data_IF_324537086263
#
_entry.id   IF_324537086263
#
_cell.length_a   1.000
_cell.length_b   1.000
_cell.length_c   1.000
_cell.angle_alpha   90.00
_cell.angle_beta   90.00
_cell.angle_gamma   90.00
#
_symmetry.space_group_name_H-M   'P 1'
#
loop_
_entity.id
_entity.type
_entity.pdbx_description
1 polymer ?
#
# COMPACT_ATOMS: atom_id res chain seq x y z
N UNK A 1 -27.47 2.57 8.64
CA UNK A 1 -26.36 2.97 7.51
C UNK A 1 -25.86 1.74 6.69
N UNK A 2 -25.77 1.71 5.30
CA UNK A 2 -25.55 0.99 4.25
C UNK A 2 -23.97 0.55 4.53
N UNK A 3 -22.80 0.75 5.43
CA UNK A 3 -21.79 0.51 5.50
C UNK A 3 -21.28 0.49 4.13
N UNK A 4 -21.94 0.76 2.70
CA UNK A 4 -20.67 0.86 1.55
C UNK A 4 -19.95 1.83 1.05
N UNK A 5 -18.87 1.50 0.96
CA UNK A 5 -17.90 2.24 0.77
C UNK A 5 -17.80 2.71 -1.12
N UNK A 6 -17.46 4.19 -1.15
CA UNK A 6 -17.90 5.06 -2.95
C UNK A 6 -16.90 5.87 -2.76
N UNK A 7 -16.59 6.13 -3.98
CA UNK A 7 -16.11 7.46 -4.30
C UNK A 7 -16.83 7.81 -5.21
N UNK A 8 -16.63 9.20 -5.13
CA UNK A 8 -17.43 10.65 -5.47
C UNK A 8 -16.47 11.37 -6.20
N UNK A 9 -17.05 12.02 -7.56
CA UNK A 9 -16.60 12.46 -7.99
C UNK A 9 -17.20 13.98 -8.20
N UNK A 10 -17.09 15.14 -8.90
CA UNK A 10 -17.98 16.27 -9.05
C UNK A 10 -16.55 16.79 -10.10
N UNK A 11 -17.62 16.86 -11.31
CA UNK A 11 -17.13 17.42 -12.50
C UNK A 11 -18.02 18.89 -12.77
N UNK A 12 -17.63 20.15 -13.51
CA UNK A 12 -18.10 20.89 -13.87
C UNK A 12 -18.26 20.46 -15.68
N UNK A 13 -19.27 20.35 -16.12
CA UNK A 13 -20.34 20.36 -17.15
C UNK A 13 -20.31 21.74 -18.04
N UNK A 14 -19.84 21.35 -19.87
CA UNK A 14 -19.28 22.28 -20.02
C UNK A 14 -20.55 23.50 -20.41
N UNK A 15 -21.46 23.37 -19.38
CA UNK A 15 -22.61 24.17 -19.33
C UNK A 15 -22.60 24.65 -18.02
N UNK A 16 -21.49 24.24 -17.22
CA UNK A 16 -21.69 25.42 -15.55
C UNK A 16 -22.22 24.28 -14.94
N UNK A 17 -22.79 23.38 -15.29
CA UNK A 17 -23.75 22.32 -13.89
C UNK A 17 -22.57 21.86 -13.56
N UNK A 18 -23.40 21.08 -12.36
CA UNK A 18 -22.01 20.14 -11.41
C UNK A 18 -22.79 19.18 -11.43
N UNK A 19 -22.04 18.05 -12.02
CA UNK A 19 -22.05 16.54 -12.17
C UNK A 19 -21.54 15.83 -11.28
N UNK A 20 -22.16 15.06 -10.87
CA UNK A 20 -22.07 14.26 -9.24
C UNK A 20 -21.51 12.81 -10.18
N UNK A 21 -20.43 12.25 -10.08
CA UNK A 21 -20.52 10.73 -10.25
C UNK A 21 -20.06 10.27 -9.11
N UNK A 22 -20.88 9.09 -9.03
CA UNK A 22 -20.74 7.74 -7.65
C UNK A 22 -20.68 6.61 -7.72
N UNK A 23 -19.55 5.65 -7.60
CA UNK A 23 -19.64 4.20 -7.88
C UNK A 23 -19.32 3.58 -6.41
N UNK A 24 -19.80 2.63 -6.13
CA UNK A 24 -19.06 1.68 -5.18
C UNK A 24 -17.61 1.17 -5.50
N UNK A 25 -16.88 1.11 -4.66
CA UNK A 25 -15.66 0.88 -4.52
C UNK A 25 -15.17 -1.04 -5.02
N UNK A 26 -16.24 -1.54 -4.51
CA UNK A 26 -16.55 -3.07 -5.01
C UNK A 26 -16.74 -3.57 -5.43
N UNK A 27 -17.21 -2.67 -7.03
CA UNK A 27 -17.12 -2.85 -8.44
C UNK A 27 -16.13 -2.44 -9.11
N UNK A 28 -15.45 -1.75 -8.67
CA UNK A 28 -14.22 -1.20 -9.31
C UNK A 28 -12.88 -1.88 -9.20
N UNK A 29 -12.48 -2.35 -10.35
CA UNK A 29 -10.78 -2.34 -10.26
C UNK A 29 -9.64 -0.87 -10.94
N UNK A 30 -8.80 -1.08 -10.18
CA UNK A 30 -7.96 0.29 -10.26
C UNK A 30 -6.86 -1.16 -11.19
N UNK A 31 -6.35 0.05 -11.83
CA UNK A 31 -4.65 -0.20 -12.96
C UNK A 31 -3.98 0.97 -12.86
N UNK A 32 -2.65 1.12 -12.69
CA UNK A 32 -1.79 1.62 -13.24
C UNK A 32 -1.22 1.52 -15.08
N UNK A 33 -1.57 2.86 -15.03
CA UNK A 33 -1.08 3.33 -16.69
C UNK A 33 -0.18 4.53 -16.48
N UNK A 34 1.39 4.43 -16.60
CA UNK A 34 2.13 5.02 -16.29
C UNK A 34 2.19 5.72 -14.90
N UNK A 35 1.89 7.16 -15.14
CA UNK A 35 1.48 8.20 -13.80
C UNK A 35 0.00 8.10 -13.66
N UNK A 36 -0.39 7.29 -14.04
CA UNK A 36 -2.02 7.42 -14.22
C UNK A 36 -2.84 6.07 -12.84
N UNK A 37 -3.60 6.31 -12.70
CA UNK A 37 -4.92 5.03 -12.12
C UNK A 37 -5.81 5.11 -13.04
N UNK A 38 -6.09 4.09 -13.44
CA UNK A 38 -7.19 4.02 -14.43
C UNK A 38 -8.53 3.25 -13.37
N UNK A 39 -9.77 3.71 -12.99
CA UNK A 39 -10.79 2.82 -12.42
C UNK A 39 -11.77 2.44 -13.13
N UNK A 40 -11.93 1.09 -13.34
CA UNK A 40 -12.97 0.71 -14.32
C UNK A 40 -13.71 -0.37 -13.60
N UNK A 41 -14.61 -0.99 -14.06
CA UNK A 41 -15.56 -1.82 -14.44
C UNK A 41 -15.46 -2.99 -14.71
N UNK A 42 -15.17 -4.10 -14.85
CA UNK A 42 -15.55 -5.75 -15.25
C UNK A 42 -16.81 -5.77 -15.91
N UNK A 43 -17.03 -6.40 -17.29
CA UNK A 43 -17.66 -6.09 -17.91
C UNK A 43 -17.71 -7.67 -18.72
N UNK A 44 -18.82 -8.74 -19.24
CA UNK A 44 -18.51 -9.56 -19.51
C UNK A 44 -17.70 -10.56 -19.18
N UNK A 45 -18.32 -11.49 -18.43
CA UNK A 45 -17.40 -12.35 -17.63
C UNK A 45 -16.32 -11.86 -16.91
N UNK A 46 -15.52 -10.44 -16.80
CA UNK A 46 -14.48 -10.57 -16.54
C UNK A 46 -13.47 -10.42 -17.35
N UNK A 47 -13.80 -9.83 -18.99
CA UNK A 47 -13.23 -10.24 -20.06
C UNK A 47 -12.28 -8.78 -20.67
N UNK A 48 -13.14 -7.82 -20.03
CA UNK A 48 -13.18 -6.44 -20.38
C UNK A 48 -13.42 -5.57 -19.20
N UNK A 49 -12.57 -4.76 -19.47
CA UNK A 49 -12.53 -3.48 -18.11
C UNK A 49 -12.58 -2.24 -19.05
N UNK A 50 -14.01 -1.71 -18.39
CA UNK A 50 -14.85 -0.36 -18.68
C UNK A 50 -14.28 0.59 -18.44
N UNK A 51 -13.15 1.79 -18.65
CA UNK A 51 -12.89 2.90 -18.08
C UNK A 51 -13.80 3.70 -17.46
N UNK A 52 -14.05 3.98 -16.31
CA UNK A 52 -15.17 5.16 -15.72
C UNK A 52 -14.40 6.17 -14.98
N UNK A 53 -13.14 6.30 -14.57
CA UNK A 53 -12.40 7.11 -13.60
C UNK A 53 -10.36 7.18 -14.04
N UNK A 54 -10.15 8.03 -14.74
CA UNK A 54 -8.30 8.15 -14.57
C UNK A 54 -7.81 9.67 -13.98
N UNK A 55 -6.81 8.95 -13.19
CA UNK A 55 -6.20 10.06 -12.16
C UNK A 55 -5.32 10.16 -12.36
N UNK A 56 -4.54 11.77 -13.02
CA UNK A 56 -3.49 11.90 -13.45
C UNK A 56 -2.03 12.31 -11.89
N UNK A 57 -1.38 11.69 -11.49
CA UNK A 57 -0.43 11.60 -9.87
C UNK A 57 0.54 12.53 -10.89
N UNK A 58 0.93 13.28 -9.94
CA UNK A 58 2.56 14.40 -9.93
C UNK A 58 3.20 13.45 -9.26
N UNK A 59 3.28 12.58 -8.82
CA UNK A 59 4.44 12.14 -8.07
C UNK A 59 4.08 10.61 -7.42
N UNK A 60 4.69 9.48 -7.68
CA UNK A 60 4.37 8.31 -7.27
C UNK A 60 4.23 7.93 -5.72
N UNK A 61 4.18 8.93 -4.56
CA UNK A 61 4.01 8.52 -3.48
C UNK A 61 2.47 9.07 -3.32
N UNK A 62 2.12 10.16 -4.05
CA UNK A 62 0.51 10.74 -3.78
C UNK A 62 -0.22 9.62 -5.11
N UNK A 63 0.24 8.42 -5.85
CA UNK A 63 -0.16 7.46 -6.48
C UNK A 63 -0.29 5.93 -5.35
N UNK A 64 0.57 5.82 -5.26
CA UNK A 64 0.28 4.98 -4.27
C UNK A 64 -0.52 5.31 -3.04
N UNK A 65 -0.40 6.31 -2.63
CA UNK A 65 -1.21 6.55 -1.27
C UNK A 65 -2.78 6.31 -1.66
N UNK A 66 -2.79 6.92 -2.76
CA UNK A 66 -4.37 6.81 -3.04
C UNK A 66 -4.93 4.83 -3.83
N UNK A 67 -3.98 4.39 -4.52
CA UNK A 67 -3.84 2.78 -4.63
C UNK A 67 -4.24 2.20 -3.20
N UNK A 68 -3.11 2.20 -2.25
CA UNK A 68 -3.30 2.10 -1.23
C UNK A 68 -4.41 2.41 -0.10
N UNK A 69 -5.24 3.34 -0.46
CA UNK A 69 -6.11 3.78 0.41
C UNK A 69 -7.30 2.99 -0.44
N UNK A 70 -7.80 3.01 -1.61
CA UNK A 70 -8.44 2.35 -2.63
C UNK A 70 -9.36 0.96 -1.90
N UNK A 71 -7.75 0.20 -2.24
CA UNK A 71 -7.78 -1.06 -1.29
C UNK A 71 -8.15 -1.18 0.09
N UNK A 72 -7.54 -0.47 0.71
CA UNK A 72 -8.05 -0.49 2.36
C UNK A 72 -9.33 -0.41 2.23
N UNK A 73 -10.22 0.87 2.16
CA UNK A 73 -11.15 1.05 1.79
C UNK A 73 -12.21 0.18 1.17
N UNK A 74 -11.75 -0.27 0.22
CA UNK A 74 -12.49 -1.14 -0.57
C UNK A 74 -12.80 -2.70 0.18
N UNK A 75 -11.62 -2.91 1.19
CA UNK A 75 -12.10 -4.35 1.70
C UNK A 75 -13.04 -3.69 2.87
N UNK A 76 -13.06 -2.75 3.55
CA UNK A 76 -13.88 -2.70 4.58
C UNK A 76 -15.57 -2.54 4.08
N UNK A 77 -15.86 -2.48 2.68
CA UNK A 77 -17.07 -2.45 2.15
C UNK A 77 -17.73 -3.89 3.08
N UNK A 78 -18.45 -3.67 4.00
CA UNK A 78 -19.60 -4.74 4.85
C UNK A 78 -20.52 -5.02 3.45
N UNK A 79 -21.05 -4.49 2.72
CA UNK A 79 -22.68 -5.02 2.40
C UNK A 79 -22.10 -6.19 1.46
N UNK A 80 -20.50 -6.16 0.30
CA UNK A 80 -20.58 -6.93 -0.34
C UNK A 80 -18.49 -7.14 -0.22
N UNK A 81 -18.09 -7.98 0.11
CA UNK A 81 -16.85 -8.00 0.08
C UNK A 81 -16.12 -8.33 -0.85
N UNK A 82 -15.42 -7.86 -1.58
CA UNK A 82 -14.51 -8.47 -2.79
C UNK A 82 -14.11 -9.60 -2.63
N UNK A 83 -14.19 -10.55 -3.50
CA UNK A 83 -13.62 -11.50 -3.88
C UNK A 83 -12.53 -11.87 -4.81
N UNK A 84 -11.36 -12.60 -4.78
CA UNK A 84 -10.62 -12.57 -5.63
C UNK A 84 -10.54 -11.35 -6.58
N UNK A 85 -9.90 -10.68 -5.29
CA UNK A 85 -8.82 -9.63 -6.12
C UNK A 85 -7.82 -9.51 -6.24
N UNK A 86 -7.64 -8.96 -7.44
CA UNK A 86 -6.59 -9.02 -8.91
C UNK A 86 -5.92 -7.86 -8.99
N UNK A 87 -6.10 -6.99 -8.51
CA UNK A 87 -5.37 -5.37 -8.69
C UNK A 87 -4.53 -4.77 -7.32
N UNK A 88 -4.24 -6.32 -6.48
CA UNK A 88 -3.51 -5.59 -4.87
C UNK A 88 -1.93 -5.40 -5.63
N UNK A 89 -1.69 -5.49 -6.54
CA UNK A 89 -0.14 -5.15 -6.93
C UNK A 89 -0.63 -3.91 -7.68
N UNK A 90 0.43 -3.03 -7.87
CA UNK A 90 0.75 -1.94 -8.41
C UNK A 90 1.66 -2.37 -9.48
N UNK A 91 1.29 -2.01 -10.75
CA UNK A 91 2.09 -2.56 -11.96
C UNK A 91 3.33 -1.17 -12.14
N UNK A 92 4.81 -1.89 -12.36
CA UNK A 92 5.95 -1.25 -12.86
C UNK A 92 6.44 -1.44 -11.28
N UNK A 93 5.64 -2.05 -10.35
CA UNK A 93 6.63 -1.86 -8.96
C UNK A 93 7.17 -3.41 -8.56
N UNK A 94 8.89 -3.15 -8.68
CA UNK A 94 9.51 -4.69 -8.55
C UNK A 94 9.37 -4.97 -6.91
N UNK A 95 9.05 -6.12 -6.45
CA UNK A 95 9.26 -6.39 -5.07
C UNK A 95 10.32 -6.56 -4.76
N UNK A 96 11.51 -6.28 -4.02
CA UNK A 96 12.81 -6.85 -3.93
C UNK A 96 13.02 -7.79 -2.38
N UNK A 97 11.87 -7.59 -1.69
CA UNK A 97 11.78 -8.37 -0.74
C UNK A 97 10.62 -8.77 0.30
N UNK A 98 10.36 -9.96 0.65
CA UNK A 98 8.78 -9.79 1.25
C UNK A 98 8.91 -11.02 2.23
N UNK A 99 9.00 -10.68 4.03
CA UNK A 99 8.66 -11.46 4.58
C UNK A 99 7.74 -11.29 5.76
N UNK A 100 7.59 -11.40 7.12
CA UNK A 100 6.51 -11.80 7.81
C UNK A 100 7.01 -10.83 9.15
N UNK A 101 6.41 -10.04 9.72
CA UNK A 101 6.63 -9.17 11.30
C UNK A 101 4.99 -9.24 11.95
N UNK A 102 5.56 -9.85 13.41
CA UNK A 102 4.43 -9.54 14.22
C UNK A 102 4.22 -8.22 14.62
N UNK A 103 2.85 -7.40 14.26
CA UNK A 103 1.82 -6.72 14.86
C UNK A 103 1.28 -6.86 16.22
N UNK A 104 1.79 -7.06 17.21
CA UNK A 104 1.17 -7.04 18.47
C UNK A 104 1.06 -9.01 18.71
N UNK A 105 -0.94 -9.08 17.98
CA UNK A 105 -0.77 -10.95 18.27
C UNK A 105 -0.93 -10.80 16.53
N UNK A 106 -1.12 -10.27 15.30
CA UNK A 106 -1.15 -10.51 14.28
C UNK A 106 0.11 -10.89 13.62
N UNK A 107 -0.12 -11.17 12.38
CA UNK A 107 0.96 -11.62 11.55
C UNK A 107 0.66 -10.67 10.24
N UNK A 108 1.63 -10.06 9.98
CA UNK A 108 1.24 -9.26 8.54
C UNK A 108 2.87 -9.67 7.32
N UNK A 109 2.50 -9.21 6.58
CA UNK A 109 3.23 -9.36 5.63
C UNK A 109 3.93 -7.94 4.91
N UNK A 110 5.49 -8.11 5.49
CA UNK A 110 6.26 -6.87 4.99
C UNK A 110 6.84 -6.94 3.97
N UNK A 111 6.47 -5.96 2.52
CA UNK A 111 7.40 -6.02 1.55
C UNK A 111 8.40 -4.94 1.64
N UNK A 112 9.11 -4.53 0.72
CA UNK A 112 10.36 -3.56 -0.42
C UNK A 112 9.66 -3.45 -1.65
N UNK A 113 9.37 -2.55 -1.96
CA UNK A 113 8.93 -2.22 -3.40
C UNK A 113 9.76 -1.39 -3.81
N UNK A 114 10.40 -1.51 -4.86
CA UNK A 114 11.15 -0.45 -5.63
C UNK A 114 9.95 0.07 -7.23
N UNK A 115 10.08 1.23 -7.41
CA UNK A 115 8.99 1.87 -8.55
C UNK A 115 10.29 1.73 -9.66
N UNK A 116 9.94 1.24 -11.07
CA UNK A 116 10.89 0.86 -11.93
C UNK A 116 10.80 2.35 -12.70
N UNK A 117 9.91 3.12 -12.88
CA UNK A 117 10.14 4.72 -13.76
C UNK A 117 10.95 5.76 -12.49
N UNK A 118 10.43 5.79 -11.18
CA UNK A 118 11.02 6.78 -10.54
C UNK A 118 12.04 6.70 -9.65
N UNK A 119 12.55 5.16 -9.44
CA UNK A 119 13.02 4.24 -8.57
C UNK A 119 12.97 4.63 -6.97
N UNK A 120 11.65 5.27 -6.66
CA UNK A 120 11.23 5.52 -5.22
C UNK A 120 11.62 3.75 -4.20
N UNK A 121 11.45 3.73 -3.64
CA UNK A 121 11.75 2.57 -2.62
C UNK A 121 10.69 2.97 -1.77
N UNK A 122 9.85 1.82 -1.52
CA UNK A 122 9.03 2.02 -0.40
C UNK A 122 8.97 0.45 0.39
N UNK A 123 8.32 0.99 1.72
CA UNK A 123 7.75 -0.39 2.62
C UNK A 123 6.16 -0.52 2.03
N UNK A 124 5.61 -1.28 2.39
CA UNK A 124 4.15 -1.95 2.67
C UNK A 124 4.40 -3.02 3.44
N UNK A 125 3.43 -2.68 4.50
CA UNK A 125 2.92 -3.75 5.28
C UNK A 125 0.68 -3.87 5.19
N UNK A 126 0.93 -5.59 5.04
CA UNK A 126 -0.37 -5.75 4.73
C UNK A 126 -1.02 -6.79 5.11
N UNK A 127 -1.92 -6.94 5.52
CA UNK A 127 -2.82 -8.37 5.90
C UNK A 127 -2.09 -9.80 4.94
N UNK A 128 -1.88 -10.60 5.57
CA UNK A 128 -1.10 -11.95 5.26
C UNK A 128 -1.94 -12.92 5.06
N UNK A 129 -3.02 -13.24 5.59
CA UNK A 129 -3.76 -14.10 5.46
C UNK A 129 -5.37 -13.88 5.80
N UNK A 130 -6.63 -15.08 5.50
CA UNK A 130 -7.37 -14.86 5.31
C UNK A 130 -8.38 -14.01 4.39
N UNK A 131 -9.16 -13.87 4.66
CA UNK A 131 -9.80 -12.92 3.73
C UNK A 131 -9.22 -11.42 2.75
N UNK A 132 -9.46 -10.53 4.25
CA UNK A 132 -8.49 -9.61 3.62
C UNK A 132 -7.42 -9.43 3.36
N UNK A 133 -6.32 -10.78 2.83
CA UNK A 133 -5.39 -10.78 2.63
C UNK A 133 -5.28 -9.98 1.14
N UNK A 134 -3.71 -9.19 1.17
CA UNK A 134 -3.23 -8.01 0.84
C UNK A 134 -3.97 -6.68 0.67
N UNK A 135 -4.64 -6.65 1.66
CA UNK A 135 -5.36 -5.14 2.13
C UNK A 135 -3.85 -4.71 3.24
N UNK A 136 -3.58 -3.62 2.38
CA UNK A 136 -2.40 -2.73 2.74
C UNK A 136 -3.10 -2.26 4.31
N UNK A 137 -2.28 -1.94 5.06
CA UNK A 137 -2.21 -1.80 6.75
C UNK A 137 -1.50 0.06 6.63
N UNK A 138 -0.23 -0.15 6.39
CA UNK A 138 0.33 1.16 5.84
C UNK A 138 1.83 0.93 5.25
N UNK A 139 1.77 2.33 4.92
CA UNK A 139 2.78 2.43 3.63
C UNK A 139 4.13 3.09 4.03
N UNK A 140 5.30 3.62 3.60
CA UNK A 140 6.02 4.36 4.09
C UNK A 140 7.16 4.35 2.80
N UNK A 141 7.25 5.90 2.38
CA UNK A 141 8.84 5.91 1.53
C UNK A 141 9.84 6.03 2.49
N UNK A 142 11.09 5.50 1.68
CA UNK A 142 12.22 5.64 2.43
C UNK A 142 13.79 5.80 1.49
N UNK A 143 13.15 5.97 0.63
CA UNK A 143 13.95 6.81 -0.74
C UNK A 143 15.43 7.58 0.32
N UNK A 144 14.44 8.66 0.14
CA UNK A 144 15.57 9.71 1.38
C UNK A 144 16.31 9.01 2.47
N UNK A 145 15.60 8.20 2.62
CA UNK A 145 15.79 7.78 4.72
C UNK A 145 17.68 6.88 4.65
N UNK A 146 17.08 5.80 3.53
CA UNK A 146 18.20 4.45 3.43
C UNK A 146 19.52 4.93 3.24
N UNK A 147 19.89 5.97 2.65
CA UNK A 147 20.85 6.66 2.83
C UNK A 147 21.75 7.05 4.41
N UNK A 148 20.86 7.23 5.10
CA UNK A 148 21.08 8.13 6.49
C UNK A 148 21.47 7.21 7.27
N UNK A 149 22.92 7.57 8.15
CA UNK A 149 23.76 6.69 9.05
C UNK A 149 22.74 6.81 10.25
N UNK A 150 22.66 5.09 10.82
CA UNK A 150 22.02 5.24 11.90
C UNK A 150 20.76 5.09 11.75
N UNK A 151 20.01 5.04 10.24
CA UNK A 151 18.41 4.94 9.82
C UNK A 151 17.37 3.68 10.31
N UNK A 152 18.64 2.62 9.98
CA UNK A 152 18.24 1.25 10.61
C UNK A 152 19.29 0.83 11.34
N UNK A 153 18.62 0.16 12.38
CA UNK A 153 19.59 -1.16 13.47
C UNK A 153 18.44 -2.03 13.18
N UNK A 154 19.66 -3.46 13.03
CA UNK A 154 19.66 -4.76 13.29
C UNK A 154 19.85 -5.06 14.85
N UNK A 155 18.96 -5.05 15.77
CA UNK A 155 19.33 -5.89 16.96
C UNK A 155 19.14 -7.23 17.21
N UNK A 156 19.60 -8.15 18.03
CA UNK A 156 19.61 -9.33 18.37
C UNK A 156 18.08 -9.82 18.55
N UNK A 157 17.52 -11.00 18.42
CA UNK A 157 16.23 -11.44 18.47
C UNK A 157 15.08 -11.08 17.38
N UNK A 158 15.33 -11.38 16.01
CA UNK A 158 15.08 -10.75 14.99
C UNK A 158 13.82 -9.27 14.77
N UNK A 159 14.68 -8.71 15.29
CA UNK A 159 13.83 -7.16 15.66
C UNK A 159 14.77 -5.73 14.68
N UNK A 160 14.12 -5.04 14.02
CA UNK A 160 14.54 -3.94 13.17
C UNK A 160 14.28 -3.13 13.68
N UNK A 161 14.91 -1.89 14.21
CA UNK A 161 14.96 -0.13 14.61
C UNK A 161 14.90 0.92 13.22
N UNK A 162 13.39 1.09 12.65
CA UNK A 162 13.78 2.59 11.92
C UNK A 162 13.58 3.56 12.75
N UNK A 163 14.38 4.62 12.32
CA UNK A 163 14.53 5.83 13.08
C UNK A 163 13.26 6.81 12.14
N UNK A 164 12.65 7.72 12.55
CA UNK A 164 11.58 8.74 11.42
C UNK A 164 10.94 8.10 10.06
N UNK A 165 10.54 6.72 10.44
CA UNK A 165 9.46 6.17 9.71
C UNK A 165 8.76 7.13 9.55
N UNK A 166 7.74 7.59 8.11
CA UNK A 166 6.60 8.63 8.01
C UNK A 166 5.76 7.44 7.34
N UNK A 167 5.35 6.44 8.18
CA UNK A 167 4.08 5.74 7.89
C UNK A 167 2.55 6.03 7.58
N UNK A 168 1.95 5.83 6.54
CA UNK A 168 0.70 6.14 5.88
C UNK A 168 -0.31 5.20 6.36
N UNK A 169 -0.96 5.18 7.80
CA UNK A 169 -1.78 4.06 7.60
C UNK A 169 -3.30 4.26 7.27
N UNK A 170 -3.80 3.05 7.08
CA UNK A 170 -5.09 3.32 6.59
C UNK A 170 -6.02 2.34 7.13
N UNK A 171 -5.50 1.97 8.60
CA UNK A 171 -6.90 1.15 8.80
C UNK A 171 -6.75 1.57 10.61
N UNK A 172 -8.14 2.00 10.56
CA UNK A 172 -7.96 2.30 12.12
C UNK A 172 -7.35 1.96 13.51
N UNK A 173 -6.94 0.98 13.39
CA UNK A 173 -7.04 -0.03 14.45
C UNK A 173 -5.30 -0.15 14.46
N UNK A 174 -4.78 0.34 13.33
CA UNK A 174 -3.26 -0.16 13.30
C UNK A 174 -2.46 1.22 14.32
N UNK A 175 -2.16 0.37 15.47
CA UNK A 175 -1.08 1.40 16.18
C UNK A 175 0.81 0.66 15.99
N UNK A 176 1.36 1.85 15.88
CA UNK A 176 2.69 1.64 15.41
C UNK A 176 3.47 0.98 16.81
N UNK A 177 4.47 0.60 17.05
CA UNK A 177 5.16 -0.25 17.68
C UNK A 177 6.45 1.11 17.36
N UNK A 178 6.46 1.38 18.85
CA UNK A 178 7.53 2.16 19.11
C UNK A 178 8.61 1.48 19.84
N UNK A 179 9.94 1.76 20.07
CA UNK A 179 10.51 1.59 20.83
C UNK A 179 10.56 2.86 22.18
N UNK A 180 11.50 2.74 23.52
CA UNK A 180 11.55 3.60 24.24
C UNK A 180 12.11 4.72 23.88
N UNK A 181 12.70 4.72 22.60
CA UNK A 181 13.16 5.54 22.10
C UNK A 181 12.67 6.98 20.88
N UNK A 182 11.66 6.15 20.41
CA UNK A 182 10.66 6.50 19.52
C UNK A 182 10.80 5.86 18.40
N UNK A 183 11.60 4.74 18.09
CA UNK A 183 12.19 4.11 17.09
C UNK A 183 11.19 2.90 16.51
N UNK A 184 10.68 2.96 15.27
CA UNK A 184 9.97 2.32 14.64
C UNK A 184 10.37 0.47 14.92
N UNK A 185 9.72 -0.02 15.48
CA UNK A 185 10.26 -1.80 15.81
C UNK A 185 9.45 -2.66 14.71
N UNK A 186 10.26 -3.36 14.01
CA UNK A 186 10.11 -4.02 13.19
C UNK A 186 10.19 -5.49 13.79
N UNK A 187 8.86 -6.29 14.18
CA UNK A 187 9.46 -7.93 14.82
C UNK A 187 9.32 -8.57 13.70
N UNK A 188 10.40 -9.37 12.73
CA UNK A 188 10.21 -10.46 12.12
C UNK A 188 9.70 -11.62 12.62
N UNK A 189 9.31 -12.88 11.94
CA UNK A 189 8.89 -13.97 12.36
C UNK A 189 10.12 -14.79 12.51
N UNK A 190 11.61 -14.81 12.19
CA UNK A 190 13.06 -15.30 12.07
C UNK A 190 13.81 -14.37 11.39
N UNK A 191 15.22 -14.62 12.61
CA UNK A 191 16.21 -13.76 12.21
C UNK A 191 16.81 -13.76 10.44
N UNK A 192 16.57 -14.77 9.86
CA UNK A 192 16.61 -14.83 8.60
C UNK A 192 16.24 -13.89 7.49
N UNK A 193 14.79 -13.34 7.95
CA UNK A 193 14.16 -12.66 7.29
C UNK A 193 14.63 -11.28 7.63
N UNK A 194 15.00 -10.96 8.83
CA UNK A 194 15.48 -9.48 9.70
C UNK A 194 16.84 -9.81 8.90
N UNK A 195 17.61 -10.21 8.60
CA UNK A 195 18.84 -10.07 7.57
C UNK A 195 18.60 -9.86 6.42
N UNK A 196 17.47 -10.45 5.93
CA UNK A 196 17.49 -10.76 4.48
C UNK A 196 16.91 -9.18 4.28
N UNK A 197 15.73 -8.31 5.16
CA UNK A 197 15.71 -7.21 4.76
C UNK A 197 16.90 -6.15 4.82
N UNK A 198 17.47 -6.46 5.63
CA UNK A 198 18.68 -5.56 6.29
C UNK A 198 19.54 -5.71 5.24
N UNK A 199 19.94 -6.98 4.83
CA UNK A 199 20.85 -6.79 3.61
C UNK A 199 20.08 -6.28 1.91
N UNK A 200 18.99 -6.65 1.71
CA UNK A 200 18.24 -5.75 0.54
C UNK A 200 18.08 -4.22 0.89
N UNK A 201 17.98 -3.49 2.03
CA UNK A 201 17.97 -2.10 2.48
C UNK A 201 19.58 -1.48 2.13
N UNK A 202 20.47 -1.79 2.22
CA UNK A 202 21.78 -2.14 2.34
C UNK A 202 22.20 -2.05 0.72
N UNK A 203 21.78 -3.39 -0.06
CA UNK A 203 22.17 -2.92 -1.48
C UNK A 203 21.58 -1.99 -1.64
N UNK A 204 20.31 -1.02 -1.51
CA UNK A 204 19.80 -0.25 -2.10
C UNK A 204 20.46 0.98 -1.51
N UNK A 205 21.35 1.02 -0.43
CA UNK A 205 21.76 2.13 -0.42
C UNK A 205 23.28 2.55 -1.24
N UNK A 206 23.80 1.38 -1.64
CA UNK A 206 24.96 1.75 -2.16
C UNK A 206 24.45 2.37 -3.55
N UNK A 207 23.59 2.23 -4.15
CA UNK A 207 23.02 3.20 -5.31
C UNK A 207 22.54 4.33 -5.86
#
# INVERSE_FOLDING_TARGET
MDYRVRIVCEGVSLNGTKDVYCLPLNILEIIRVGSCLQLGRRRRQGQELVLWLNLKFKTIESMVCFFCTFLALRSQDSGRPVERIRDYELDMEDELYGGLIFSGKDLHALRIYRDGPSRAVRLQVSVYQGEMKYVPVWTAFITQHIKSEGWIHFVPSNLVLLRELQQIPFTFSYNPRLDSNGMYVLQFTTNADAEGFVDVITELSKV
#
